data_IF_831443312233
#
_entry.id   IF_831443312233
#
_cell.length_a   1.000
_cell.length_b   1.000
_cell.length_c   1.000
_cell.angle_alpha   90.00
_cell.angle_beta   90.00
_cell.angle_gamma   90.00
#
_symmetry.space_group_name_H-M   'P 1'
#
loop_
_entity.id
_entity.type
_entity.pdbx_description
1 polymer ?
#
# COMPACT_ATOMS: atom_id res chain seq x y z
N UNK A 1 -10.34 -9.00 2.73
CA UNK A 1 -10.18 -7.93 3.30
C UNK A 1 -9.88 -8.17 4.77
N UNK A 2 -9.07 -8.45 5.34
CA UNK A 2 -8.76 -8.70 6.94
C UNK A 2 -8.44 -7.70 7.77
N UNK A 3 -7.46 -7.06 7.50
CA UNK A 3 -7.31 -5.64 8.02
C UNK A 3 -6.84 -4.27 6.92
N UNK A 4 -7.19 -3.41 7.62
CA UNK A 4 -6.44 -2.19 6.59
C UNK A 4 -5.90 -1.25 7.90
N UNK A 5 -4.67 -0.64 7.10
CA UNK A 5 -4.30 0.43 8.17
C UNK A 5 -3.44 1.12 7.23
N UNK A 6 -2.75 2.49 7.43
CA UNK A 6 -1.96 3.37 6.84
C UNK A 6 -1.67 4.53 7.75
N UNK A 7 0.13 5.06 6.76
CA UNK A 7 0.73 6.37 7.60
C UNK A 7 0.12 7.11 6.63
N UNK A 8 0.75 8.39 6.62
CA UNK A 8 0.09 9.76 6.06
C UNK A 8 0.95 9.25 4.18
N UNK A 9 1.64 8.31 4.28
CA UNK A 9 1.96 8.53 3.23
C UNK A 9 2.08 6.85 2.04
N UNK A 10 1.52 6.31 2.82
CA UNK A 10 1.41 4.55 2.47
C UNK A 10 0.49 4.06 2.92
N UNK A 11 -0.13 2.82 2.81
CA UNK A 11 -1.07 2.25 2.98
C UNK A 11 -0.54 0.79 3.09
N UNK A 12 -1.23 -0.05 4.51
CA UNK A 12 -1.19 -1.04 4.97
C UNK A 12 -2.43 -2.80 4.55
N UNK A 13 -2.16 -3.25 3.45
CA UNK A 13 -3.54 -4.28 3.33
C UNK A 13 -2.74 -5.71 4.03
N UNK A 14 -4.19 -6.03 4.89
CA UNK A 14 -3.52 -7.79 5.18
C UNK A 14 -5.07 -8.22 4.44
N UNK A 15 -4.84 -9.10 3.47
CA UNK A 15 -5.58 -9.52 2.83
C UNK A 15 -5.37 -11.39 2.68
N UNK A 16 -6.81 -11.98 2.50
CA UNK A 16 -6.53 -13.29 2.58
C UNK A 16 -6.49 -13.21 1.08
N UNK A 17 -6.04 -13.98 0.01
CA UNK A 17 -5.98 -14.63 -0.93
C UNK A 17 -5.86 -15.88 -1.94
N UNK A 18 -6.36 -16.24 -2.92
CA UNK A 18 -6.64 -17.56 -3.43
C UNK A 18 -5.21 -17.67 -4.28
N UNK A 19 -4.45 -18.78 -3.92
CA UNK A 19 -3.31 -19.31 -4.40
C UNK A 19 -2.91 -18.87 -6.04
N UNK A 20 -4.49 -19.05 -6.68
CA UNK A 20 -4.46 -18.99 -7.98
C UNK A 20 -4.50 -17.48 -8.29
N UNK A 21 -4.81 -16.54 -7.77
CA UNK A 21 -4.39 -15.58 -7.92
C UNK A 21 -3.85 -14.59 -8.14
N UNK A 22 -3.60 -13.86 -9.70
CA UNK A 22 -2.19 -12.84 -9.93
C UNK A 22 -2.33 -11.37 -8.76
N UNK A 23 -1.15 -11.37 -7.58
CA UNK A 23 -1.67 -10.51 -6.85
C UNK A 23 -0.98 -9.44 -7.75
N UNK A 24 -0.36 -9.56 -8.81
CA UNK A 24 0.54 -8.13 -8.98
C UNK A 24 -0.72 -7.45 -9.94
N UNK A 25 -1.34 -7.76 -10.68
CA UNK A 25 -2.91 -7.43 -11.18
C UNK A 25 -3.91 -6.96 -10.61
N UNK A 26 -4.24 -7.67 -9.10
CA UNK A 26 -4.60 -7.51 -8.32
C UNK A 26 -4.18 -6.28 -7.59
N UNK A 27 -3.16 -6.18 -7.41
CA UNK A 27 -2.47 -4.48 -6.65
C UNK A 27 -2.34 -3.18 -7.54
N UNK A 28 -2.49 -3.47 -9.51
CA UNK A 28 -2.41 -2.97 -10.15
C UNK A 28 -3.55 -2.17 -10.03
N UNK A 29 -4.58 -3.54 -10.47
CA UNK A 29 -5.91 -2.80 -10.70
C UNK A 29 -6.50 -2.03 -9.33
N UNK A 30 -6.17 -2.29 -7.83
CA UNK A 30 -6.21 -1.38 -6.64
C UNK A 30 -5.74 -0.46 -6.53
N UNK A 31 -4.77 -0.50 -6.94
CA UNK A 31 -3.97 1.40 -7.06
C UNK A 31 -4.49 2.28 -8.08
N UNK A 32 -5.15 1.72 -9.62
CA UNK A 32 -5.74 2.34 -10.35
C UNK A 32 -6.73 2.53 -10.10
N UNK A 33 -8.04 2.24 -9.42
CA UNK A 33 -8.83 2.34 -9.34
C UNK A 33 -9.03 3.02 -8.37
N UNK A 34 -8.96 2.74 -7.28
CA UNK A 34 -8.68 3.97 -6.06
C UNK A 34 -8.10 4.92 -6.12
N UNK A 35 -6.83 5.30 -6.94
CA UNK A 35 -6.43 6.66 -7.59
C UNK A 35 -7.19 7.10 -8.43
N UNK A 36 -8.45 6.64 -9.52
CA UNK A 36 -9.58 7.47 -9.74
C UNK A 36 -10.26 8.13 -8.92
N UNK A 37 -10.70 7.36 -7.90
CA UNK A 37 -11.97 7.01 -7.07
C UNK A 37 -11.84 8.50 -6.65
N UNK A 38 -10.16 8.07 -5.76
CA UNK A 38 -9.91 9.05 -4.61
C UNK A 38 -10.15 10.59 -4.77
N UNK A 39 -9.68 11.06 -6.19
CA UNK A 39 -8.96 11.88 -7.20
C UNK A 39 -10.33 12.40 -7.79
N UNK A 40 -11.07 11.61 -7.28
CA UNK A 40 -12.73 12.34 -7.83
C UNK A 40 -13.77 13.21 -7.07
N UNK A 41 -13.53 11.81 -5.51
CA UNK A 41 -14.10 12.21 -4.36
C UNK A 41 -13.29 13.53 -3.52
N UNK A 42 -12.01 13.48 -3.34
CA UNK A 42 -11.58 13.97 -2.46
C UNK A 42 -10.49 15.35 -3.38
N UNK A 43 -11.00 15.86 -4.35
CA UNK A 43 -10.13 16.96 -5.12
C UNK A 43 -10.07 17.68 -4.55
N UNK A 44 -10.63 18.70 -3.84
CA UNK A 44 -10.30 19.80 -3.21
C UNK A 44 -9.72 19.81 -1.99
N UNK A 45 -9.89 18.24 -1.56
CA UNK A 45 -9.15 18.32 -0.27
C UNK A 45 -7.32 17.74 -0.75
N UNK A 46 -7.52 17.03 -1.87
CA UNK A 46 -6.00 16.76 -2.40
C UNK A 46 -5.36 17.89 -2.94
N UNK A 47 -5.65 18.63 -3.94
CA UNK A 47 -5.54 20.08 -3.95
C UNK A 47 -4.34 20.78 -3.16
N UNK A 48 -4.71 20.69 -2.28
CA UNK A 48 -3.54 21.58 -0.92
C UNK A 48 -2.39 21.06 -0.66
N UNK A 49 -2.20 19.60 -0.36
CA UNK A 49 -1.26 18.89 -0.40
C UNK A 49 -0.93 17.75 -1.28
N UNK A 50 -1.32 18.21 -2.75
CA UNK A 50 -1.06 16.95 -3.69
C UNK A 50 -1.45 17.46 -5.28
N UNK A 51 -0.60 17.65 -5.95
CA UNK A 51 -0.58 18.19 -7.32
C UNK A 51 0.26 16.88 -8.40
N UNK A 52 0.61 15.80 -8.35
CA UNK A 52 0.89 15.45 -8.58
C UNK A 52 0.27 14.36 -10.20
N UNK A 53 0.91 13.57 -10.82
CA UNK A 53 0.05 12.94 -12.18
C UNK A 53 -0.57 11.52 -11.50
N UNK A 54 -0.05 11.19 -10.79
CA UNK A 54 0.14 9.71 -9.99
C UNK A 54 -0.17 9.60 -9.03
N UNK A 55 -1.25 8.48 -8.36
CA UNK A 55 -1.90 8.61 -6.67
C UNK A 55 -0.63 7.93 -6.29
N UNK A 56 -0.80 7.36 -6.67
CA UNK A 56 0.58 5.83 -6.13
C UNK A 56 2.06 6.12 -6.62
N UNK A 57 2.85 5.09 -5.71
CA UNK A 57 4.20 4.82 -6.12
C UNK A 57 3.54 3.81 -7.17
N UNK A 58 4.76 3.57 -8.22
CA UNK A 58 4.71 2.14 -9.16
C UNK A 58 5.31 1.33 -8.25
N UNK A 59 5.74 1.15 -7.48
CA UNK A 59 6.50 0.05 -6.48
C UNK A 59 5.34 -0.22 -5.84
N UNK A 60 4.91 -1.80 -5.16
CA UNK A 60 4.50 -2.30 -4.51
C UNK A 60 5.22 -3.39 -3.53
N UNK A 61 4.45 -3.85 -2.17
CA UNK A 61 5.16 -5.04 -1.56
C UNK A 61 4.18 -5.65 -0.89
N UNK A 62 4.36 -7.77 -1.05
CA UNK A 62 4.25 -8.02 -0.82
C UNK A 62 4.84 -9.11 -0.05
N UNK A 63 4.26 -9.30 1.53
CA UNK A 63 4.96 -10.20 2.18
C UNK A 63 4.00 -11.21 2.47
N UNK A 64 4.25 -12.49 2.17
CA UNK A 64 2.95 -13.61 2.99
C UNK A 64 3.27 -13.44 4.21
N UNK A 65 2.13 -13.88 5.03
CA UNK A 65 2.14 -13.80 6.57
C UNK A 65 1.23 -15.48 6.40
N UNK A 66 2.34 -16.64 7.22
CA UNK A 66 1.63 -17.34 7.53
C UNK A 66 1.32 -17.55 9.15
N UNK A 67 0.62 -18.92 9.46
CA UNK A 67 0.42 -18.93 10.48
C UNK A 67 2.19 -18.90 11.55
N UNK A 68 3.20 -18.90 11.43
CA UNK A 68 4.31 -19.32 11.72
C UNK A 68 5.18 -17.92 11.59
N UNK A 69 4.74 -16.58 10.54
CA UNK A 69 5.37 -15.20 10.44
C UNK A 69 4.82 -14.51 11.74
N UNK A 70 5.76 -14.42 12.79
CA UNK A 70 5.43 -13.44 13.98
C UNK A 70 4.92 -12.15 13.36
N UNK A 71 3.70 -11.97 14.29
CA UNK A 71 3.68 -9.89 13.87
C UNK A 71 4.81 -9.66 14.02
N UNK A 72 5.59 -9.47 15.24
CA UNK A 72 7.06 -8.57 14.82
C UNK A 72 7.83 -8.65 13.76
N UNK A 73 7.56 -10.01 13.12
CA UNK A 73 8.54 -9.51 11.54
C UNK A 73 7.45 -8.58 10.86
N UNK A 74 5.96 -8.40 10.50
CA UNK A 74 5.31 -7.31 10.36
C UNK A 74 5.54 -6.48 10.96
N UNK A 75 5.40 -6.02 12.36
CA UNK A 75 5.72 -4.88 12.92
C UNK A 75 6.86 -4.09 12.38
N UNK A 76 8.22 -4.53 12.12
CA UNK A 76 9.60 -4.78 11.76
C UNK A 76 9.49 -4.17 10.54
N UNK A 77 8.90 -4.94 9.81
CA UNK A 77 8.97 -4.34 8.22
C UNK A 77 8.45 -3.06 8.38
N UNK A 78 6.83 -2.54 9.13
CA UNK A 78 6.78 -1.38 9.00
C UNK A 78 7.39 -0.18 9.38
N UNK A 79 8.08 -0.41 10.87
CA UNK A 79 9.32 0.15 11.46
C UNK A 79 10.31 0.78 10.39
N UNK A 80 10.43 -0.29 9.66
CA UNK A 80 11.56 0.14 9.07
C UNK A 80 11.18 0.96 7.56
N UNK A 81 10.27 1.16 7.06
CA UNK A 81 9.52 1.98 5.97
C UNK A 81 9.85 3.53 6.53
N UNK A 82 10.29 3.95 7.69
CA UNK A 82 10.68 5.33 8.27
C UNK A 82 12.27 5.53 7.80
N UNK A 83 12.59 4.82 7.34
CA UNK A 83 14.01 4.81 7.45
C UNK A 83 14.16 4.76 5.89
N UNK A 84 15.05 6.33 5.35
CA UNK A 84 15.29 6.32 4.05
C UNK A 84 16.78 5.32 3.97
N UNK A 85 16.75 4.69 2.79
CA UNK A 85 18.06 4.15 2.44
C UNK A 85 18.88 5.00 2.04
N UNK A 86 20.18 4.20 3.34
CA UNK A 86 21.41 4.87 3.74
C UNK A 86 21.89 5.22 2.06
N UNK A 87 22.18 6.40 1.89
CA UNK A 87 22.94 6.92 0.42
C UNK A 87 24.11 6.59 0.16
N UNK A 88 24.73 5.52 -0.08
CA UNK A 88 25.46 5.18 -0.47
C UNK A 88 26.31 5.76 -2.18
#
# INVERSE_FOLDING_TARGET
MLEFGGEADHVHLLIEAHPAMDLSQMIGNLKTVTSRRIRAEYAEHLRRYYWKPFFWSKSYAVISVGGRAPLAKLVEYICSQDKPPNAV
#
